data_IF_294790557848
#
_entry.id   IF_294790557848
#
_cell.length_a   1.000
_cell.length_b   1.000
_cell.length_c   1.000
_cell.angle_alpha   90.00
_cell.angle_beta   90.00
_cell.angle_gamma   90.00
#
_symmetry.space_group_name_H-M   'P 1'
#
loop_
_entity.id
_entity.type
_entity.pdbx_description
1 polymer ?
#
# COMPACT_ATOMS: atom_id res chain seq x y z
N UNK A 1 4.72 0.39 -15.57
CA UNK A 1 4.11 -0.21 -14.22
C UNK A 1 4.78 -1.09 -13.41
N UNK A 2 5.17 -0.89 -12.52
CA UNK A 2 4.76 -1.90 -11.38
C UNK A 2 4.12 -2.73 -10.84
N UNK A 3 3.85 -4.08 -10.80
CA UNK A 3 2.72 -4.39 -10.11
C UNK A 3 2.94 -5.45 -8.89
N UNK A 4 2.27 -5.92 -8.01
CA UNK A 4 2.35 -6.29 -6.78
C UNK A 4 3.00 -7.57 -6.91
N UNK A 5 2.64 -8.38 -7.94
CA UNK A 5 4.20 -9.44 -8.33
C UNK A 5 5.81 -9.10 -8.28
N UNK A 6 6.13 -7.68 -8.39
CA UNK A 6 7.55 -7.01 -8.76
C UNK A 6 6.85 -6.87 -10.39
N UNK A 7 6.29 -7.16 -11.35
CA UNK A 7 6.06 -7.42 -12.27
C UNK A 7 6.83 -6.31 -12.90
N UNK A 8 7.62 -5.77 -14.08
CA UNK A 8 7.70 -4.43 -14.81
C UNK A 8 7.65 -4.46 -15.97
N UNK A 9 6.13 -3.66 -16.35
CA UNK A 9 5.91 -3.54 -18.16
C UNK A 9 5.69 -2.33 -18.21
N UNK A 10 6.54 -1.78 -19.15
CA UNK A 10 6.92 -0.19 -19.93
C UNK A 10 5.46 0.17 -20.65
N UNK A 11 5.04 0.95 -20.05
CA UNK A 11 3.62 1.25 -20.88
C UNK A 11 4.06 3.07 -21.32
N UNK A 12 3.14 3.09 -22.61
CA UNK A 12 3.10 4.47 -22.40
C UNK A 12 2.31 5.56 -21.22
N UNK A 13 2.53 6.68 -21.05
CA UNK A 13 1.45 7.97 -20.34
C UNK A 13 0.07 7.40 -20.62
N UNK A 14 -0.33 7.17 -22.01
CA UNK A 14 -2.02 6.94 -22.44
C UNK A 14 -1.78 5.40 -22.12
N UNK A 15 -1.53 4.62 -22.13
CA UNK A 15 -1.85 3.31 -21.95
C UNK A 15 -1.73 3.25 -19.99
N UNK A 16 -0.59 3.89 -19.74
CA UNK A 16 -0.78 3.84 -18.29
C UNK A 16 -2.27 4.28 -17.65
N UNK A 17 -2.83 5.54 -18.28
CA UNK A 17 -3.78 5.99 -17.52
C UNK A 17 -5.31 5.43 -18.18
N UNK A 18 -4.84 4.78 -19.46
CA UNK A 18 -6.42 4.02 -19.63
C UNK A 18 -6.66 2.50 -19.03
N UNK A 19 -5.42 1.98 -18.22
CA UNK A 19 -5.40 0.69 -17.39
C UNK A 19 -5.70 1.30 -15.87
N UNK A 20 -5.60 2.43 -15.31
CA UNK A 20 -5.94 3.01 -14.27
C UNK A 20 -7.92 3.16 -14.07
N UNK A 21 -8.18 3.59 -16.00
CA UNK A 21 -9.74 4.35 -15.63
C UNK A 21 -10.32 2.57 -16.44
N UNK A 22 -9.62 1.12 -16.20
CA UNK A 22 -10.61 0.47 -16.85
C UNK A 22 -10.88 -0.61 -15.73
N UNK A 23 -10.86 -0.54 -14.47
CA UNK A 23 -11.46 -0.94 -13.76
C UNK A 23 -12.71 -0.77 -13.59
N UNK A 24 -13.40 -1.92 -13.44
CA UNK A 24 -14.67 -1.81 -13.74
C UNK A 24 -15.72 -0.65 -12.35
N UNK A 25 -16.62 0.63 -12.70
CA UNK A 25 -17.07 1.58 -11.80
C UNK A 25 -17.41 1.47 -10.86
N UNK A 26 -17.79 0.01 -10.34
CA UNK A 26 -18.40 0.02 -9.01
C UNK A 26 -17.00 -0.34 -7.57
N UNK A 27 -15.83 0.21 -8.32
CA UNK A 27 -14.36 0.07 -7.41
C UNK A 27 -13.86 1.36 -7.18
N UNK A 28 -14.02 1.64 -6.50
CA UNK A 28 -13.66 3.08 -5.97
C UNK A 28 -11.83 3.15 -6.02
N UNK A 29 -11.09 4.05 -6.54
CA UNK A 29 -9.98 3.92 -6.66
C UNK A 29 -9.08 5.12 -5.70
N UNK A 30 -8.52 4.48 -4.87
CA UNK A 30 -7.84 5.13 -3.81
C UNK A 30 -6.26 5.29 -4.41
N UNK A 31 -5.59 6.75 -4.11
CA UNK A 31 -3.86 6.69 -4.58
C UNK A 31 -3.29 7.38 -3.41
N UNK A 32 -2.57 6.28 -2.98
CA UNK A 32 -1.63 6.52 -1.31
C UNK A 32 -0.48 6.57 -1.79
N UNK A 33 0.03 7.75 -1.23
CA UNK A 33 1.70 8.22 -1.27
C UNK A 33 1.76 7.41 0.00
N UNK A 34 3.00 6.92 -0.07
CA UNK A 34 3.74 5.50 0.84
C UNK A 34 5.27 6.15 0.92
N UNK A 35 6.02 6.41 2.46
CA UNK A 35 7.05 6.51 2.68
C UNK A 35 7.98 5.28 2.06
N UNK A 36 9.07 5.28 1.60
CA UNK A 36 9.75 4.41 1.78
C UNK A 36 11.29 4.75 1.96
N UNK A 37 11.43 4.83 3.58
CA UNK A 37 12.74 4.42 3.79
C UNK A 37 13.46 2.72 4.38
N UNK A 38 14.42 3.29 5.63
CA UNK A 38 15.32 1.86 5.93
C UNK A 38 14.44 0.79 5.39
N UNK A 39 13.50 0.90 6.72
CA UNK A 39 12.49 -0.30 7.15
C UNK A 39 11.71 -0.39 6.36
N UNK A 40 11.18 0.17 5.71
CA UNK A 40 10.25 -0.51 4.42
C UNK A 40 10.98 -1.29 3.33
N UNK A 41 12.27 -0.79 2.74
CA UNK A 41 13.22 -1.15 1.94
C UNK A 41 13.82 -2.58 2.63
N UNK A 42 13.80 -2.68 4.20
CA UNK A 42 14.08 -4.31 4.30
C UNK A 42 12.82 -4.96 4.65
N UNK A 43 11.61 -4.28 4.77
CA UNK A 43 10.59 -5.45 4.71
C UNK A 43 9.91 -5.58 3.11
N UNK A 44 10.03 -4.85 2.02
CA UNK A 44 9.86 -4.59 0.50
C UNK A 44 10.91 -5.99 0.25
N UNK A 45 12.31 -5.95 0.61
CA UNK A 45 13.58 -6.92 0.59
C UNK A 45 12.74 -8.74 0.60
N UNK A 46 12.42 -8.57 2.10
CA UNK A 46 11.96 -9.70 2.50
C UNK A 46 10.56 -10.07 1.54
N UNK A 47 9.79 -9.33 1.73
CA UNK A 47 8.48 -10.19 1.07
C UNK A 47 8.80 -10.52 -0.51
N UNK A 48 9.54 -9.51 -1.25
CA UNK A 48 10.39 -9.91 -2.33
C UNK A 48 10.78 -11.30 -2.77
N UNK A 49 11.43 -12.36 -1.47
CA UNK A 49 11.46 -13.58 -1.61
C UNK A 49 10.50 -14.61 -1.29
N UNK A 50 9.74 -13.68 -0.72
CA UNK A 50 8.28 -15.08 0.33
C UNK A 50 6.75 -14.54 -0.62
N UNK A 51 6.95 -13.74 -0.89
CA UNK A 51 5.13 -13.13 -1.72
C UNK A 51 4.85 -12.87 -3.03
N UNK A 52 3.80 -12.96 -3.38
CA UNK A 52 3.48 -12.41 -4.84
C UNK A 52 2.51 -11.18 -4.66
N UNK A 53 2.56 -10.45 -3.53
CA UNK A 53 1.91 -9.41 -3.75
C UNK A 53 2.72 -8.49 -2.35
N UNK A 54 3.57 -8.65 -3.22
CA UNK A 54 4.81 -7.64 -2.30
C UNK A 54 4.80 -6.09 -1.88
N UNK A 55 3.89 -5.68 -2.74
CA UNK A 55 3.65 -3.85 -2.63
C UNK A 55 2.38 -3.81 -1.56
N UNK A 56 1.72 -4.84 -1.66
CA UNK A 56 0.24 -4.75 -0.56
C UNK A 56 0.98 -5.04 0.74
N UNK A 57 2.15 -6.06 0.55
CA UNK A 57 2.48 -6.71 1.82
C UNK A 57 3.25 -5.82 2.57
N UNK A 58 3.49 -5.15 2.25
CA UNK A 58 5.02 -3.93 2.86
C UNK A 58 4.25 -2.46 3.00
N UNK A 59 3.45 -1.76 2.13
CA UNK A 59 2.63 -0.99 2.28
C UNK A 59 1.10 -0.55 2.68
N UNK A 60 0.28 -1.51 3.06
CA UNK A 60 -1.01 -1.63 3.24
C UNK A 60 -0.84 -2.76 4.18
N UNK A 61 -0.28 -3.01 4.82
CA UNK A 61 -0.07 -3.77 6.71
C UNK A 61 -0.16 -2.94 7.25
N UNK A 62 -1.35 -2.89 8.49
CA UNK A 62 -1.96 -1.69 9.37
C UNK A 62 -2.93 -1.00 9.26
N UNK A 63 -3.73 -1.62 8.07
CA UNK A 63 -5.41 -1.00 7.90
C UNK A 63 -6.46 -1.49 9.35
N UNK A 64 -5.79 -2.99 10.49
CA UNK A 64 -7.21 -2.64 11.13
C UNK A 64 -6.46 -2.68 12.29
N UNK A 65 -5.43 -2.22 12.99
CA UNK A 65 -4.56 -1.88 13.49
C UNK A 65 -4.12 -0.25 14.25
N UNK A 66 -3.90 -0.03 13.37
CA UNK A 66 -3.53 2.04 13.17
C UNK A 66 -4.97 2.38 12.88
N UNK A 67 -5.96 2.21 12.59
CA UNK A 67 -6.85 3.07 12.57
C UNK A 67 -7.48 2.98 14.13
N UNK A 68 -7.70 1.23 14.20
CA UNK A 68 -8.01 1.03 15.37
C UNK A 68 -7.14 2.10 17.28
N UNK A 69 -6.03 2.09 16.85
CA UNK A 69 -4.98 2.12 17.36
C UNK A 69 -5.11 4.17 17.53
N UNK A 70 -5.17 4.72 16.68
CA UNK A 70 -5.90 6.17 16.08
C UNK A 70 -7.38 6.18 17.18
N UNK A 71 -8.41 5.19 17.01
CA UNK A 71 -9.20 5.19 17.63
C UNK A 71 -9.49 5.42 19.17
N UNK A 72 -8.65 4.44 19.47
CA UNK A 72 -8.28 4.06 20.91
C UNK A 72 -7.51 5.12 21.47
N UNK A 73 -6.63 6.30 20.93
CA UNK A 73 -5.74 7.10 21.20
C UNK A 73 -7.14 8.24 21.27
N UNK A 74 -7.77 8.36 20.11
CA UNK A 74 -9.25 10.02 20.24
C UNK A 74 -9.66 9.11 21.89
N UNK A 75 -10.57 8.07 21.93
CA UNK A 75 -11.35 7.81 22.72
C UNK A 75 -10.61 8.28 24.28
N UNK A 76 -9.80 7.62 24.34
CA UNK A 76 -9.41 7.06 25.65
C UNK A 76 -7.93 7.81 25.91
N UNK A 77 -7.28 8.85 24.97
CA UNK A 77 -6.85 10.22 25.37
C UNK A 77 -5.82 10.18 26.64
N UNK A 78 -4.59 10.12 25.97
CA UNK A 78 -3.14 10.20 26.58
C UNK A 78 -2.97 9.84 28.40
N UNK A 79 -3.69 9.34 28.71
CA UNK A 79 -3.66 8.59 30.38
C UNK A 79 -2.94 7.43 30.66
N UNK A 80 -1.87 7.44 29.22
CA UNK A 80 -0.78 6.46 30.26
C UNK A 80 0.76 6.83 30.05
N UNK A 81 0.82 7.84 30.57
CA UNK A 81 1.84 8.25 32.04
C UNK A 81 1.43 9.30 32.85
#
# INVERSE_FOLDING_TARGET
MVTDDLSVSPLSMISGLSKLTNVESTVEFEVKTVEFGVNEALEFLEASFQSKIVLSETFLKGREFDDLALIWKEIYGNNLV
#
